data_IF_803564874459
#
_entry.id   IF_803564874459
#
_cell.length_a   1.000
_cell.length_b   1.000
_cell.length_c   1.000
_cell.angle_alpha   90.00
_cell.angle_beta   90.00
_cell.angle_gamma   90.00
#
_symmetry.space_group_name_H-M   'P 1'
#
loop_
_entity.id
_entity.type
_entity.pdbx_description
1 polymer ?
#
# COMPACT_ATOMS: atom_id res chain seq x y z
N UNK A 1 16.93 22.48 -19.30
CA UNK A 1 15.49 22.90 -18.41
C UNK A 1 14.54 23.45 -19.05
N UNK A 2 13.56 22.63 -18.66
CA UNK A 2 12.81 22.60 -17.34
C UNK A 2 12.07 21.13 -17.20
N UNK A 3 12.45 20.60 -16.13
CA UNK A 3 11.80 19.68 -15.67
C UNK A 3 11.13 19.90 -14.07
N UNK A 4 10.79 20.91 -14.32
CA UNK A 4 9.87 21.64 -13.19
C UNK A 4 8.26 21.97 -13.13
N UNK A 5 7.75 21.35 -14.33
CA UNK A 5 6.56 21.47 -14.32
C UNK A 5 5.78 20.18 -14.14
N UNK A 6 6.15 19.43 -14.07
CA UNK A 6 5.65 17.96 -13.87
C UNK A 6 5.41 17.22 -12.00
N UNK A 7 6.54 18.09 -11.33
CA UNK A 7 6.45 18.01 -10.22
C UNK A 7 5.45 18.14 -9.25
N UNK A 8 4.78 19.11 -9.37
CA UNK A 8 3.53 19.52 -8.86
C UNK A 8 2.32 19.06 -9.04
N UNK A 9 2.00 18.05 -9.86
CA UNK A 9 0.66 17.52 -10.01
C UNK A 9 0.90 15.64 -9.33
N UNK A 10 1.65 15.28 -8.98
CA UNK A 10 1.65 14.38 -8.24
C UNK A 10 1.54 14.54 -6.52
N UNK A 11 1.55 15.70 -6.16
CA UNK A 11 1.53 15.78 -4.88
C UNK A 11 0.04 16.10 -3.99
N UNK A 12 -1.08 15.41 -5.03
CA UNK A 12 -2.68 16.45 -4.93
C UNK A 12 -3.37 15.63 -4.76
N UNK A 13 -3.16 14.46 -5.28
CA UNK A 13 -4.47 13.80 -6.17
C UNK A 13 -4.71 11.91 -6.05
N UNK A 14 -3.30 11.34 -5.35
CA UNK A 14 -4.33 9.97 -4.90
C UNK A 14 -4.90 9.85 -4.27
N UNK A 15 -5.65 10.89 -3.34
CA UNK A 15 -6.54 10.04 -2.66
C UNK A 15 -8.07 9.66 -3.22
N UNK A 16 -8.26 10.00 -4.63
CA UNK A 16 -9.63 9.84 -5.17
C UNK A 16 -9.18 8.47 -6.13
N UNK A 17 -8.12 7.83 -5.86
CA UNK A 17 -8.37 6.56 -7.38
C UNK A 17 -8.89 5.88 -6.79
N UNK A 18 -9.65 4.95 -7.62
CA UNK A 18 -10.10 4.14 -7.11
C UNK A 18 -9.29 2.82 -6.64
N UNK A 19 -8.78 1.87 -5.42
CA UNK A 19 -8.72 0.62 -5.17
C UNK A 19 -8.35 -0.25 -6.44
N UNK A 20 -7.63 -0.86 -7.13
CA UNK A 20 -7.16 -1.94 -8.09
C UNK A 20 -6.88 -2.53 -7.63
N UNK A 21 -5.84 -3.09 -6.51
CA UNK A 21 -5.17 -3.58 -5.72
C UNK A 21 -5.53 -4.53 -4.42
N UNK A 22 -5.36 -5.46 -4.01
CA UNK A 22 -5.24 -5.73 -2.40
C UNK A 22 -3.58 -6.35 -2.20
N UNK A 23 -3.42 -5.67 -1.06
CA UNK A 23 -2.24 -5.92 -0.60
C UNK A 23 -2.62 -6.26 1.12
N UNK A 24 -1.49 -7.72 0.97
CA UNK A 24 -1.97 -8.64 2.30
C UNK A 24 -0.26 -8.34 2.82
N UNK A 25 -0.57 -8.41 3.89
CA UNK A 25 0.38 -8.24 5.07
C UNK A 25 0.95 -9.26 6.00
N UNK A 26 1.72 -10.10 5.81
CA UNK A 26 1.99 -11.12 7.00
C UNK A 26 2.81 -10.44 8.07
N UNK A 27 2.82 -10.86 9.07
CA UNK A 27 3.34 -10.29 10.45
C UNK A 27 3.60 -11.99 10.88
N UNK A 28 4.97 -12.17 11.09
CA UNK A 28 5.30 -13.60 11.66
C UNK A 28 5.52 -13.29 13.45
N UNK A 29 4.53 -13.62 14.00
CA UNK A 29 4.85 -14.25 15.67
C UNK A 29 5.88 -14.42 16.12
N UNK A 30 6.03 -14.86 17.11
CA UNK A 30 7.33 -15.16 17.39
C UNK A 30 6.70 -17.24 17.94
N UNK A 31 5.61 -17.17 17.55
CA UNK A 31 4.98 -18.74 17.54
C UNK A 31 4.01 -19.14 16.21
N UNK A 32 3.94 -20.01 15.58
CA UNK A 32 2.62 -20.09 14.62
C UNK A 32 1.58 -19.73 15.06
N UNK A 33 0.91 -19.67 15.49
CA UNK A 33 -0.19 -19.23 16.19
C UNK A 33 -0.72 -17.36 16.41
N UNK A 34 0.64 -16.67 16.59
CA UNK A 34 0.14 -15.64 16.80
C UNK A 34 0.79 -14.53 15.14
N UNK A 35 0.52 -15.58 14.25
CA UNK A 35 0.83 -15.30 12.75
C UNK A 35 -0.39 -14.38 12.01
N UNK A 36 0.17 -13.15 12.37
CA UNK A 36 -1.03 -12.11 11.82
C UNK A 36 -1.37 -11.98 9.95
N UNK A 37 -2.48 -11.56 9.83
CA UNK A 37 -2.19 -11.15 8.21
C UNK A 37 -3.36 -10.18 8.30
N UNK A 38 -3.13 -9.31 7.51
CA UNK A 38 -3.86 -8.10 7.58
C UNK A 38 -3.91 -8.02 5.99
N UNK A 39 -5.19 -7.65 5.42
CA UNK A 39 -5.56 -7.44 3.98
C UNK A 39 -6.04 -6.31 3.70
N UNK A 40 -5.67 -5.22 2.98
CA UNK A 40 -5.58 -3.90 2.32
C UNK A 40 -6.03 -3.63 1.09
N UNK A 41 -7.06 -2.26 0.59
CA UNK A 41 -7.17 -2.24 -0.41
C UNK A 41 -6.84 -1.04 -0.74
N UNK A 42 -5.76 -0.83 -1.94
CA UNK A 42 -4.69 0.01 -2.29
C UNK A 42 -5.02 0.48 -3.80
N UNK A 43 -4.29 1.54 -4.19
CA UNK A 43 -3.72 2.03 -5.52
C UNK A 43 -3.14 0.85 -5.91
N UNK A 44 -2.48 0.99 -7.23
CA UNK A 44 -1.17 0.65 -7.49
C UNK A 44 0.23 1.51 -7.28
N UNK A 45 -0.24 2.43 -7.20
CA UNK A 45 0.92 3.15 -6.51
C UNK A 45 1.00 2.91 -5.08
N UNK A 46 0.14 3.39 -4.10
CA UNK A 46 -0.15 3.11 -2.94
C UNK A 46 0.57 1.57 -2.30
N UNK A 47 -0.01 0.36 -3.62
CA UNK A 47 0.60 -0.70 -2.94
C UNK A 47 2.26 -0.88 -3.51
N UNK A 48 2.87 0.24 -4.67
CA UNK A 48 4.03 0.17 -4.52
C UNK A 48 5.09 0.36 -3.84
N UNK A 49 4.76 1.40 -3.65
CA UNK A 49 4.73 2.62 -2.14
C UNK A 49 5.20 1.44 -0.66
N UNK A 50 3.86 1.04 -0.86
CA UNK A 50 3.74 0.27 0.54
C UNK A 50 4.52 -1.15 0.65
N UNK A 51 4.83 -1.96 -0.77
CA UNK A 51 5.44 -3.11 -0.47
C UNK A 51 7.30 -2.64 -0.35
N UNK A 52 7.74 -1.48 -1.08
CA UNK A 52 9.36 -1.26 -1.41
C UNK A 52 9.16 -1.17 0.54
N UNK A 53 8.34 -0.04 1.17
CA UNK A 53 8.81 0.02 2.91
C UNK A 53 8.27 -1.03 3.49
N UNK A 54 7.71 -2.11 3.10
CA UNK A 54 7.54 -3.22 3.74
C UNK A 54 8.88 -4.31 3.63
N UNK A 55 8.88 -4.20 2.55
CA UNK A 55 10.44 -5.70 2.10
C UNK A 55 11.70 -4.54 2.82
N UNK A 56 12.17 -3.24 2.84
CA UNK A 56 12.83 -2.53 3.58
C UNK A 56 12.33 -2.96 5.22
N UNK A 57 11.59 -2.77 6.03
CA UNK A 57 11.09 -2.92 7.00
C UNK A 57 11.40 -4.97 7.15
N UNK A 58 11.70 -5.41 6.22
CA UNK A 58 11.72 -7.08 6.36
C UNK A 58 10.58 -7.91 5.98
N UNK A 59 9.35 -7.07 6.33
CA UNK A 59 8.24 -7.86 6.36
C UNK A 59 7.75 -8.61 4.99
N UNK A 60 6.94 -10.00 4.95
CA UNK A 60 6.20 -10.45 3.89
C UNK A 60 5.32 -9.68 3.83
N UNK A 61 5.04 -9.44 2.17
CA UNK A 61 3.78 -8.46 1.48
C UNK A 61 3.29 -9.25 0.28
N UNK A 62 2.56 -9.37 0.08
CA UNK A 62 1.88 -9.87 -1.83
C UNK A 62 0.62 -8.90 -2.02
N UNK A 63 0.94 -8.45 -3.25
CA UNK A 63 -0.18 -7.69 -4.06
C UNK A 63 -0.57 -8.35 -5.40
N UNK A 64 -2.24 -8.53 -5.18
CA UNK A 64 -2.90 -9.21 -6.44
C UNK A 64 -3.92 -8.20 -6.80
N UNK A 65 -4.56 -8.38 -7.54
CA UNK A 65 -5.56 -7.72 -8.57
C UNK A 65 -7.01 -8.22 -7.77
N UNK A 66 -7.44 -8.76 -6.79
CA UNK A 66 -8.46 -9.46 -5.90
C UNK A 66 -8.76 -8.31 -4.81
N UNK A 67 -9.61 -7.44 -5.21
CA UNK A 67 -10.20 -6.86 -4.20
C UNK A 67 -11.71 -7.19 -4.19
N UNK A 68 -11.82 -7.47 -2.91
CA UNK A 68 -13.18 -7.45 -2.45
C UNK A 68 -13.80 -6.45 -1.96
N UNK A 69 -15.18 -6.14 -2.19
CA UNK A 69 -16.14 -4.79 -1.54
C UNK A 69 -16.15 -5.55 -0.21
N UNK A 70 -15.38 -4.49 0.78
CA UNK A 70 -15.59 -4.23 2.13
C UNK A 70 -13.89 -4.37 2.79
N UNK A 71 -12.74 -5.15 1.84
CA UNK A 71 -11.48 -4.68 2.41
C UNK A 71 -11.09 -3.28 2.92
N UNK A 72 -10.46 -3.11 3.87
CA UNK A 72 -10.16 -2.02 4.59
C UNK A 72 -9.13 -1.01 3.55
N UNK A 73 -9.25 0.37 3.21
CA UNK A 73 -8.56 0.83 2.56
C UNK A 73 -7.13 0.76 3.21
N UNK A 74 -5.99 0.78 2.81
CA UNK A 74 -4.57 1.39 3.10
C UNK A 74 -4.48 2.43 3.86
N UNK A 75 -4.06 3.01 5.34
CA UNK A 75 -4.19 3.95 5.82
C UNK A 75 -2.91 4.72 4.92
N UNK A 76 -2.18 4.86 4.67
CA UNK A 76 -0.90 5.24 3.80
C UNK A 76 -0.93 7.08 3.77
N UNK A 77 -2.75 6.84 3.20
CA UNK A 77 -2.90 7.68 2.29
C UNK A 77 -2.69 8.97 3.15
N UNK A 78 -2.86 9.16 4.37
CA UNK A 78 -2.17 10.17 5.04
C UNK A 78 -0.85 10.47 6.19
N UNK A 79 -0.29 9.53 5.75
CA UNK A 79 0.74 9.19 6.60
C UNK A 79 2.12 9.80 5.48
N UNK A 80 2.40 9.80 4.43
CA UNK A 80 3.36 10.36 3.82
C UNK A 80 3.56 11.94 3.20
N UNK A 81 2.73 12.33 3.70
CA UNK A 81 2.89 14.14 3.35
C UNK A 81 4.40 14.96 4.21
#
# INVERSE_FOLDING_TARGET
>A
MDATALITAYRGNTTDESPTRRVTVYFDGPTPDDALVLEYAATSTEAWQFTSAAVHAGLTVTVDGMIRPGLRRLPCSSLWR
#
